data_IF_217706119128
#
_entry.id   IF_217706119128
#
_cell.length_a   1.000
_cell.length_b   1.000
_cell.length_c   1.000
_cell.angle_alpha   90.00
_cell.angle_beta   90.00
_cell.angle_gamma   90.00
#
_symmetry.space_group_name_H-M   'P 1'
#
loop_
_entity.id
_entity.type
_entity.pdbx_description
1 polymer ?
#
# COMPACT_ATOMS: atom_id res chain seq x y z
N UNK A 1 -17.71 -36.85 -52.68
CA UNK A 1 -17.07 -36.67 -54.01
C UNK A 1 -17.88 -35.79 -54.42
N UNK A 2 -18.11 -34.87 -55.27
CA UNK A 2 -18.86 -33.83 -55.99
C UNK A 2 -19.89 -33.32 -55.58
N UNK A 3 -20.54 -31.85 -55.17
CA UNK A 3 -20.04 -30.56 -56.19
C UNK A 3 -20.88 -30.28 -57.25
N UNK A 4 -22.09 -30.01 -57.05
CA UNK A 4 -22.50 -28.57 -58.25
C UNK A 4 -24.01 -28.10 -57.75
N UNK A 5 -24.17 -26.95 -57.72
CA UNK A 5 -24.04 -25.58 -58.88
C UNK A 5 -25.38 -26.20 -59.84
N UNK A 6 -26.30 -24.91 -59.68
CA UNK A 6 -25.89 -23.69 -60.85
C UNK A 6 -27.59 -23.17 -60.97
N UNK A 7 -27.20 -21.51 -60.38
CA UNK A 7 -27.72 -20.28 -60.94
C UNK A 7 -29.37 -20.68 -61.54
N UNK A 8 -29.93 -19.11 -61.54
CA UNK A 8 -30.64 -18.33 -62.38
C UNK A 8 -31.42 -17.45 -61.65
N UNK A 9 -31.54 -15.89 -61.63
CA UNK A 9 -31.24 -15.32 -62.70
C UNK A 9 -32.04 -13.36 -62.24
N UNK A 10 -30.82 -12.23 -62.33
CA UNK A 10 -31.36 -11.52 -62.07
C UNK A 10 -33.26 -10.80 -62.82
N UNK A 11 -33.60 -10.09 -61.96
CA UNK A 11 -34.60 -8.68 -62.79
C UNK A 11 -34.37 -7.80 -61.69
N UNK A 12 -34.06 -6.12 -62.75
CA UNK A 12 -33.33 -5.43 -61.94
C UNK A 12 -34.64 -4.31 -62.78
N UNK A 13 -34.86 -3.76 -61.63
CA UNK A 13 -36.20 -2.13 -61.01
C UNK A 13 -35.43 -1.29 -59.85
N UNK A 14 -34.89 -0.43 -60.47
CA UNK A 14 -34.66 0.92 -59.85
C UNK A 14 -36.24 1.78 -60.09
N UNK A 15 -36.04 3.39 -59.70
CA UNK A 15 -35.76 3.33 -58.40
C UNK A 15 -37.20 4.39 -57.85
N UNK A 16 -37.35 5.06 -56.50
CA UNK A 16 -37.86 5.72 -55.97
C UNK A 16 -37.59 6.59 -54.50
N UNK A 17 -37.36 7.46 -55.20
CA UNK A 17 -37.16 8.73 -53.93
C UNK A 17 -37.87 8.52 -52.75
N UNK A 18 -37.59 9.06 -51.28
CA UNK A 18 -38.16 9.79 -50.30
C UNK A 18 -38.18 9.97 -49.38
N UNK A 19 -37.32 10.43 -48.86
CA UNK A 19 -37.59 11.15 -47.33
C UNK A 19 -36.60 11.15 -46.25
N UNK A 20 -35.54 11.14 -46.06
CA UNK A 20 -34.69 11.20 -44.43
C UNK A 20 -35.50 11.53 -43.61
N UNK A 21 -36.48 10.78 -42.87
CA UNK A 21 -36.87 11.22 -41.66
C UNK A 21 -36.26 11.53 -40.87
N UNK A 22 -35.50 12.52 -40.51
CA UNK A 22 -35.01 12.56 -39.13
C UNK A 22 -35.57 12.30 -37.61
N UNK A 23 -34.93 11.81 -36.52
CA UNK A 23 -35.57 11.55 -35.43
C UNK A 23 -34.83 12.42 -34.47
N UNK A 24 -35.33 13.50 -34.07
CA UNK A 24 -34.59 14.05 -33.07
C UNK A 24 -34.03 13.24 -31.69
N UNK A 25 -32.79 13.02 -31.43
CA UNK A 25 -31.93 13.04 -30.54
C UNK A 25 -32.37 13.65 -29.41
N UNK A 26 -33.29 12.81 -28.50
CA UNK A 26 -33.64 13.03 -27.14
C UNK A 26 -32.25 12.77 -26.08
N UNK A 27 -31.94 14.33 -26.02
CA UNK A 27 -30.65 14.50 -25.03
C UNK A 27 -31.23 14.02 -24.38
N UNK A 28 -30.25 12.97 -23.05
CA UNK A 28 -30.68 12.58 -22.00
C UNK A 28 -29.68 13.57 -21.18
N UNK A 29 -30.26 14.05 -19.66
CA UNK A 29 -29.75 14.94 -19.29
C UNK A 29 -28.51 14.43 -18.95
N UNK A 30 -27.23 15.16 -18.70
CA UNK A 30 -26.00 14.60 -18.18
C UNK A 30 -26.30 14.63 -17.13
N UNK A 31 -26.52 13.27 -16.41
CA UNK A 31 -25.77 13.31 -14.96
C UNK A 31 -24.92 14.26 -14.65
N UNK A 32 -25.28 14.17 -12.91
CA UNK A 32 -24.30 15.90 -11.90
C UNK A 32 -22.78 14.64 -11.82
N UNK A 33 -21.85 15.36 -13.06
CA UNK A 33 -20.83 14.85 -12.42
C UNK A 33 -20.60 15.12 -10.87
N UNK A 34 -20.83 13.77 -9.84
CA UNK A 34 -20.33 13.95 -8.71
C UNK A 34 -18.89 13.53 -8.92
N UNK A 35 -18.03 14.69 -8.72
CA UNK A 35 -16.77 14.39 -8.66
C UNK A 35 -16.31 13.50 -7.00
N UNK A 36 -16.01 12.47 -7.46
CA UNK A 36 -15.40 12.13 -5.65
C UNK A 36 -13.95 13.25 -5.88
N UNK A 37 -14.41 13.47 -4.19
CA UNK A 37 -13.44 14.47 -3.54
C UNK A 37 -11.90 12.94 -3.13
N UNK A 38 -11.71 11.95 -3.85
CA UNK A 38 -10.91 11.19 -3.07
C UNK A 38 -10.25 10.54 -4.45
N UNK A 39 -8.21 10.57 -4.58
CA UNK A 39 -7.19 10.51 -5.40
C UNK A 39 -8.18 9.66 -6.87
N UNK A 40 -7.60 10.36 -7.63
CA UNK A 40 -7.19 9.50 -9.21
C UNK A 40 -7.20 8.10 -9.33
N UNK A 41 -6.79 6.95 -8.47
CA UNK A 41 -6.29 5.94 -8.06
C UNK A 41 -6.80 4.79 -7.21
N UNK A 42 -7.82 4.86 -6.98
CA UNK A 42 -9.10 3.93 -6.38
C UNK A 42 -9.05 2.74 -7.18
N UNK A 43 -8.43 1.92 -6.63
CA UNK A 43 -8.50 0.14 -7.13
C UNK A 43 -9.57 -0.28 -6.48
N UNK A 44 -10.93 -0.64 -7.50
CA UNK A 44 -11.41 -1.88 -6.57
C UNK A 44 -11.06 -2.93 -6.10
N UNK A 45 -11.01 -3.13 -4.72
CA UNK A 45 -10.80 -4.33 -4.24
C UNK A 45 -11.71 -5.41 -3.38
N UNK A 46 -12.38 -6.75 -3.75
CA UNK A 46 -12.73 -7.87 -2.55
C UNK A 46 -11.83 -8.46 -1.91
N UNK A 47 -12.26 -8.69 -0.69
CA UNK A 47 -11.25 -9.50 0.29
C UNK A 47 -11.74 -10.71 -0.22
N UNK A 48 -10.11 -11.31 -0.08
CA UNK A 48 -10.85 -12.93 -1.05
C UNK A 48 -11.07 -14.20 0.49
N UNK A 49 -10.48 -13.12 1.60
CA UNK A 49 -10.14 -14.09 2.96
C UNK A 49 -10.60 -13.41 4.29
N UNK A 50 -10.97 -13.84 5.02
CA UNK A 50 -10.67 -13.16 6.55
C UNK A 50 -9.36 -12.50 6.40
N UNK A 51 -9.14 -10.94 6.85
CA UNK A 51 -8.37 -10.03 6.96
C UNK A 51 -8.02 -9.40 8.16
N UNK A 52 -7.23 -9.25 8.97
CA UNK A 52 -7.07 -8.37 9.86
C UNK A 52 -6.43 -7.38 9.44
N UNK A 53 -7.01 -5.94 9.67
CA UNK A 53 -6.71 -4.80 9.58
C UNK A 53 -6.82 -3.77 10.54
N UNK A 54 -5.95 -2.85 10.59
CA UNK A 54 -5.85 -1.51 11.59
C UNK A 54 -6.56 -0.44 10.73
N UNK A 55 -7.93 -0.13 12.25
CA UNK A 55 -8.29 1.22 11.27
C UNK A 55 -7.88 2.81 11.78
N UNK A 56 -7.36 2.94 10.60
CA UNK A 56 -7.09 4.29 10.84
C UNK A 56 -7.83 5.66 10.57
N UNK A 57 -7.72 6.76 12.08
CA UNK A 57 -6.54 6.99 12.18
C UNK A 57 -6.43 6.27 13.95
N UNK A 58 -7.36 5.74 14.17
CA UNK A 58 -7.96 5.02 15.45
C UNK A 58 -6.64 4.21 16.09
N UNK A 59 -6.14 3.07 15.60
CA UNK A 59 -5.40 2.08 15.18
C UNK A 59 -6.15 0.98 16.06
N UNK A 60 -7.17 1.14 16.21
CA UNK A 60 -7.93 -0.36 16.70
C UNK A 60 -8.23 -1.35 15.53
N UNK A 61 -7.21 -2.73 15.58
CA UNK A 61 -7.26 -3.66 15.41
C UNK A 61 -9.06 -4.61 15.04
N UNK A 62 -9.17 -5.15 13.47
CA UNK A 62 -10.64 -5.17 13.07
C UNK A 62 -10.13 -6.17 12.26
N UNK A 63 -11.09 -7.81 12.29
CA UNK A 63 -10.90 -8.14 11.33
C UNK A 63 -11.92 -8.17 10.10
N UNK A 64 -11.52 -7.72 8.90
CA UNK A 64 -12.48 -7.56 7.80
C UNK A 64 -13.24 -9.39 7.21
N UNK A 65 -14.12 -9.25 7.14
CA UNK A 65 -14.72 -10.51 6.52
C UNK A 65 -14.24 -10.54 4.97
N UNK A 66 -14.24 -11.94 4.90
CA UNK A 66 -14.10 -12.43 3.10
C UNK A 66 -15.36 -12.18 2.80
N UNK A 67 -14.95 -11.52 1.28
CA UNK A 67 -16.16 -10.95 0.32
C UNK A 67 -16.43 -9.52 0.85
N UNK A 68 -16.00 -8.94 1.96
CA UNK A 68 -15.90 -7.23 2.10
C UNK A 68 -15.52 -6.73 0.35
N UNK A 69 -16.20 -5.54 0.13
CA UNK A 69 -15.74 -4.61 -0.87
C UNK A 69 -15.35 -3.29 -0.38
N UNK A 70 -14.09 -2.83 -0.99
CA UNK A 70 -13.35 -1.70 -0.57
C UNK A 70 -12.86 -0.73 -2.09
N UNK A 71 -12.25 0.08 -1.73
CA UNK A 71 -11.03 0.69 -2.34
C UNK A 71 -9.81 1.01 -1.96
N UNK A 72 -8.87 0.51 -2.92
CA UNK A 72 -7.58 0.97 -2.14
C UNK A 72 -6.91 2.33 -2.53
N UNK A 73 -7.07 2.93 -1.65
CA UNK A 73 -6.71 4.30 -1.55
C UNK A 73 -4.92 4.45 -1.28
N UNK A 74 -4.04 3.64 -0.97
CA UNK A 74 -2.89 4.03 -0.95
C UNK A 74 -2.02 2.49 -0.90
N UNK A 75 -0.93 2.42 -1.75
CA UNK A 75 -0.26 1.58 -1.86
C UNK A 75 1.14 1.30 -1.32
N UNK A 76 2.04 1.89 -0.09
CA UNK A 76 3.26 2.32 0.52
C UNK A 76 3.58 1.00 1.13
N UNK A 77 4.95 1.01 0.61
CA UNK A 77 6.02 -0.13 1.51
C UNK A 77 5.51 -1.18 1.69
N UNK A 78 4.81 -1.41 0.79
CA UNK A 78 3.95 -2.91 1.01
C UNK A 78 3.08 -3.12 1.90
N UNK A 79 2.48 -2.39 2.57
CA UNK A 79 1.31 -1.89 3.20
C UNK A 79 0.36 -1.13 2.38
N UNK A 80 -0.96 -1.98 2.49
CA UNK A 80 -2.12 -1.49 1.79
C UNK A 80 -3.35 -0.74 2.67
N UNK A 81 -3.57 0.90 2.04
CA UNK A 81 -4.77 1.29 2.89
C UNK A 81 -6.13 1.20 1.97
N UNK A 82 -7.02 0.99 2.16
CA UNK A 82 -8.46 0.38 1.84
C UNK A 82 -9.68 1.23 2.71
N UNK A 83 -10.36 1.56 1.56
CA UNK A 83 -11.55 2.01 2.26
C UNK A 83 -12.83 1.28 2.27
N UNK A 84 -13.30 0.92 3.42
CA UNK A 84 -14.48 -0.12 3.27
C UNK A 84 -15.74 0.43 4.29
N UNK A 85 -16.74 0.45 4.14
CA UNK A 85 -18.20 0.73 4.41
C UNK A 85 -17.53 2.12 5.21
N UNK A 86 -16.97 3.19 4.73
CA UNK A 86 -16.92 4.31 5.08
C UNK A 86 -15.83 4.57 5.81
N UNK A 87 -14.76 3.95 6.08
CA UNK A 87 -13.58 3.41 7.18
C UNK A 87 -12.22 3.53 6.92
N UNK A 88 -11.31 3.96 6.86
CA UNK A 88 -10.10 3.52 6.26
C UNK A 88 -9.11 2.68 7.31
N UNK A 89 -8.97 1.37 6.52
CA UNK A 89 -8.04 -0.05 7.38
C UNK A 89 -6.99 0.09 6.24
N UNK A 90 -5.83 0.03 7.24
CA UNK A 90 -4.35 -0.50 7.03
C UNK A 90 -4.38 -1.90 7.38
N UNK A 91 -4.02 -2.51 6.05
CA UNK A 91 -3.42 -4.01 5.62
C UNK A 91 -2.01 -4.14 6.01
N UNK A 92 -1.11 -5.13 6.55
CA UNK A 92 0.16 -5.38 6.24
C UNK A 92 0.16 -6.17 5.19
N UNK A 93 1.67 -6.18 4.88
CA UNK A 93 1.94 -6.64 3.52
C UNK A 93 1.82 -8.07 3.26
N UNK A 94 2.26 -8.36 4.36
CA UNK A 94 2.41 -9.52 4.67
C UNK A 94 0.64 -9.95 4.11
N UNK A 95 -0.65 -9.84 4.61
CA UNK A 95 -2.06 -9.99 4.02
C UNK A 95 -2.10 -9.40 2.90
N UNK A 96 -1.39 -8.79 1.87
CA UNK A 96 -1.80 -8.69 0.70
C UNK A 96 -2.43 -9.68 -0.47
N UNK A 97 -2.08 -10.83 -0.21
CA UNK A 97 -2.78 -12.33 -0.84
C UNK A 97 -4.54 -11.79 -0.30
N UNK A 98 -4.87 -11.19 0.82
CA UNK A 98 -6.46 -11.14 1.39
C UNK A 98 -7.31 -9.91 0.40
N UNK A 99 -6.38 -9.10 -0.58
CA UNK A 99 -6.81 -8.13 -1.56
C UNK A 99 -6.39 -8.59 -2.78
N UNK A 100 -5.83 -9.62 -2.73
CA UNK A 100 -5.29 -9.85 -4.56
C UNK A 100 -4.09 -9.40 -4.88
N UNK A 101 -3.26 -8.76 -3.75
CA UNK A 101 -2.07 -8.26 -4.05
C UNK A 101 -1.05 -9.37 -4.20
N UNK A 102 0.15 -9.20 -4.61
CA UNK A 102 1.25 -9.96 -4.52
C UNK A 102 1.81 -10.05 -3.09
N UNK A 103 2.36 -10.73 -1.98
CA UNK A 103 2.53 -10.60 -0.88
C UNK A 103 3.95 -9.91 -1.45
N UNK A 104 5.19 -8.95 -0.81
CA UNK A 104 6.27 -8.56 -0.89
C UNK A 104 7.02 -9.56 -1.36
N UNK A 105 7.80 -10.03 -1.46
CA UNK A 105 9.22 -10.86 -1.79
C UNK A 105 9.60 -10.82 -0.93
N UNK A 106 10.26 -12.33 -0.46
CA UNK A 106 11.09 -12.56 0.67
C UNK A 106 11.83 -11.42 -0.07
N UNK A 107 13.03 -11.41 1.31
CA UNK A 107 14.13 -10.79 1.40
C UNK A 107 15.07 -12.22 1.00
N UNK A 108 15.78 -11.38 0.20
CA UNK A 108 16.96 -12.48 -0.10
C UNK A 108 18.29 -12.20 0.95
N UNK A 109 18.89 -12.85 1.50
CA UNK A 109 20.58 -12.26 1.54
C UNK A 109 21.05 -13.28 1.67
N UNK A 110 22.48 -13.57 0.76
CA UNK A 110 23.73 -14.42 1.04
C UNK A 110 23.72 -14.76 2.52
N UNK A 111 23.81 -16.08 2.34
CA UNK A 111 24.38 -17.00 4.27
C UNK A 111 25.52 -16.36 4.70
N UNK A 112 26.13 -15.95 3.63
CA UNK A 112 27.55 -15.23 4.33
C UNK A 112 27.81 -13.48 4.73
N UNK A 113 26.42 -12.87 4.67
CA UNK A 113 26.49 -11.42 4.52
C UNK A 113 27.15 -11.30 6.05
N UNK A 114 28.18 -10.15 5.75
CA UNK A 114 28.55 -8.97 7.06
C UNK A 114 27.65 -8.46 8.08
N UNK A 115 27.81 -8.09 8.62
CA UNK A 115 27.05 -7.50 9.93
C UNK A 115 26.85 -5.62 9.35
N UNK A 116 27.43 -5.06 8.28
CA UNK A 116 27.15 -4.23 7.56
C UNK A 116 26.29 -4.52 6.53
N UNK A 117 26.47 -5.64 5.85
CA UNK A 117 25.83 -5.71 5.02
C UNK A 117 24.16 -5.69 5.33
N UNK A 118 23.89 -6.53 6.75
CA UNK A 118 22.81 -6.73 7.15
C UNK A 118 22.01 -4.96 7.62
N UNK A 119 22.92 -4.64 8.33
CA UNK A 119 22.78 -3.12 8.20
C UNK A 119 22.06 -2.51 7.21
N UNK A 120 22.57 -2.39 6.41
CA UNK A 120 22.52 -1.76 4.98
C UNK A 120 20.87 -1.95 4.75
N UNK A 121 20.94 -3.67 4.85
CA UNK A 121 19.44 -4.13 4.46
C UNK A 121 18.47 -3.51 5.30
N UNK A 122 18.95 -3.72 6.84
CA UNK A 122 17.83 -2.94 7.81
C UNK A 122 17.59 -1.58 7.38
N UNK A 123 17.94 -0.70 7.40
CA UNK A 123 18.01 0.40 6.50
C UNK A 123 17.55 0.72 5.48
N UNK A 124 17.34 -0.53 4.55
CA UNK A 124 16.29 -0.13 3.09
C UNK A 124 14.91 -0.78 3.43
N UNK A 125 14.70 -1.59 4.82
CA UNK A 125 13.53 -1.97 5.53
C UNK A 125 13.13 -1.30 5.99
N UNK A 126 13.66 -0.48 6.70
CA UNK A 126 13.42 0.37 7.70
C UNK A 126 12.50 1.96 7.01
N UNK A 127 13.26 1.96 5.63
CA UNK A 127 12.82 3.10 4.46
C UNK A 127 11.17 2.31 3.59
N UNK A 128 10.55 1.11 3.86
CA UNK A 128 9.92 0.55 3.60
C UNK A 128 8.57 0.60 4.31
N UNK A 129 9.38 1.19 5.69
CA UNK A 129 7.75 1.70 6.75
C UNK A 129 7.46 3.09 6.54
N UNK A 130 6.15 3.30 6.55
CA UNK A 130 5.75 4.83 6.19
C UNK A 130 4.56 4.92 7.03
N UNK A 131 4.49 6.37 7.71
CA UNK A 131 3.56 6.87 8.55
C UNK A 131 2.02 6.66 8.04
N UNK A 132 1.36 6.18 8.91
CA UNK A 132 -0.07 6.42 8.25
C UNK A 132 -0.65 7.92 8.32
N UNK A 133 -0.35 8.68 8.95
CA UNK A 133 -0.48 9.58 9.04
C UNK A 133 -0.12 11.05 8.24
N UNK A 134 0.85 10.57 8.04
CA UNK A 134 2.09 11.42 6.95
C UNK A 134 2.46 10.58 5.71
N UNK A 135 2.11 10.25 4.60
CA UNK A 135 2.26 9.29 3.82
C UNK A 135 3.78 9.26 3.41
N UNK A 136 4.71 9.11 3.83
CA UNK A 136 6.05 8.92 3.72
C UNK A 136 6.84 8.11 4.65
N UNK A 137 7.67 8.19 3.94
CA UNK A 137 9.11 7.02 4.82
C UNK A 137 9.22 7.44 6.23
N UNK A 138 9.31 7.10 7.18
CA UNK A 138 9.79 7.18 8.60
C UNK A 138 11.13 7.57 8.59
N UNK A 139 12.36 7.27 7.57
CA UNK A 139 13.44 7.22 7.84
C UNK A 139 13.97 8.51 7.15
N UNK A 140 13.05 8.82 6.08
CA UNK A 140 13.28 10.73 5.70
C UNK A 140 12.57 10.96 6.05
N UNK A 141 11.73 11.24 7.15
CA UNK A 141 10.95 11.77 7.78
C UNK A 141 12.10 12.26 8.71
N UNK A 142 13.11 11.91 9.49
CA UNK A 142 13.98 11.46 10.56
C UNK A 142 12.97 11.15 11.72
N UNK A 143 12.35 9.65 12.06
CA UNK A 143 11.61 9.36 12.80
C UNK A 143 12.80 8.26 13.76
N UNK A 144 13.34 7.86 12.85
CA UNK A 144 14.84 6.70 12.92
C UNK A 144 15.90 7.17 13.49
N UNK A 145 16.11 7.32 14.88
CA UNK A 145 17.44 8.12 15.49
C UNK A 145 18.81 6.78 15.23
N UNK A 146 18.58 5.77 15.83
CA UNK A 146 19.67 4.66 15.84
C UNK A 146 18.70 3.54 15.11
N UNK A 147 19.78 2.85 14.61
CA UNK A 147 19.66 1.06 14.13
C UNK A 147 21.19 0.45 14.27
N UNK A 148 21.03 -0.54 15.85
CA UNK A 148 22.68 -1.54 15.88
C UNK A 148 21.82 -2.63 15.89
N UNK A 149 23.24 -3.09 14.65
CA UNK A 149 23.07 -4.94 14.62
C UNK A 149 24.00 -5.14 15.93
N UNK A 150 23.27 -6.21 16.76
CA UNK A 150 24.09 -6.65 17.92
C UNK A 150 24.06 -8.30 17.44
N UNK A 151 24.43 -8.96 18.46
CA UNK A 151 24.46 -10.25 18.68
C UNK A 151 24.38 -11.36 20.06
N UNK A 152 23.80 -12.04 20.25
CA UNK A 152 22.68 -12.13 21.23
C UNK A 152 24.18 -13.50 21.32
N UNK A 153 24.39 -12.92 22.92
CA UNK A 153 25.43 -13.44 23.88
C UNK A 153 25.11 -15.15 24.20
N UNK A 154 24.13 -15.39 24.02
CA UNK A 154 23.07 -16.99 24.11
C UNK A 154 23.54 -17.87 22.83
N UNK A 155 23.22 -17.50 22.08
CA UNK A 155 22.86 -18.44 20.49
C UNK A 155 24.24 -17.73 19.46
N UNK A 156 24.41 -16.59 19.41
CA UNK A 156 25.53 -15.81 18.39
C UNK A 156 24.04 -15.51 17.28
N UNK A 157 23.20 -15.46 17.63
CA UNK A 157 21.83 -14.84 16.34
C UNK A 157 22.14 -12.87 16.61
N UNK A 158 21.87 -12.61 15.06
CA UNK A 158 21.75 -11.40 15.47
C UNK A 158 20.61 -10.78 15.75
N UNK A 159 20.74 -9.50 16.62
CA UNK A 159 19.53 -8.79 17.01
C UNK A 159 19.42 -7.74 16.62
N UNK A 160 18.59 -6.57 16.20
CA UNK A 160 18.57 -5.46 15.88
C UNK A 160 17.42 -4.83 17.23
N UNK A 161 18.38 -3.65 17.35
CA UNK A 161 17.78 -2.39 18.29
C UNK A 161 18.02 -1.35 17.36
N UNK A 162 16.62 -1.02 17.55
CA UNK A 162 16.00 0.37 16.69
C UNK A 162 15.47 1.25 17.63
N UNK A 163 16.19 2.59 17.59
CA UNK A 163 15.10 3.76 18.70
C UNK A 163 14.50 5.00 17.45
N UNK A 164 13.32 4.93 17.79
CA UNK A 164 12.76 5.83 16.76
C UNK A 164 11.76 6.75 18.18
N UNK A 165 11.36 7.75 17.14
CA UNK A 165 10.43 8.69 17.81
C UNK A 165 9.32 8.64 16.90
N UNK A 166 8.26 9.50 17.62
CA UNK A 166 6.88 9.48 16.60
C UNK A 166 6.99 10.97 16.53
N UNK A 167 5.75 11.38 15.41
CA UNK A 167 5.68 12.94 14.79
C UNK A 167 5.02 13.83 16.06
N UNK A 168 4.25 12.76 16.95
CA UNK A 168 3.10 13.63 18.16
C UNK A 168 3.13 12.55 19.56
N UNK A 169 3.56 13.07 20.05
CA UNK A 169 3.18 11.83 21.71
C UNK A 169 1.67 11.53 21.44
N UNK A 170 1.72 10.09 22.34
CA UNK A 170 0.45 9.60 22.19
C UNK A 170 -0.35 9.19 21.00
N UNK A 171 0.46 9.39 19.63
CA UNK A 171 -0.45 9.03 18.27
C UNK A 171 -0.80 7.28 18.61
N UNK A 172 -2.09 7.14 18.46
CA UNK A 172 -2.95 5.80 18.80
C UNK A 172 -2.27 4.57 17.71
N UNK A 173 -1.59 5.18 16.37
CA UNK A 173 -0.97 4.66 15.87
C UNK A 173 0.90 4.11 15.89
N UNK A 174 1.06 4.69 17.11
CA UNK A 174 2.77 4.71 17.21
C UNK A 174 2.37 3.22 17.11
N UNK A 175 1.92 2.50 18.87
CA UNK A 175 2.28 1.20 18.83
C UNK A 175 1.94 0.19 17.82
N UNK A 176 1.21 0.70 16.42
CA UNK A 176 1.53 -0.01 15.25
C UNK A 176 2.34 0.08 13.95
N UNK A 177 2.99 1.00 14.25
CA UNK A 177 4.23 1.65 13.44
C UNK A 177 5.82 0.72 14.03
N UNK A 178 5.51 0.33 15.58
CA UNK A 178 6.34 -0.11 16.26
C UNK A 178 6.59 -1.67 15.67
N UNK A 179 5.31 -2.08 15.47
CA UNK A 179 5.30 -3.53 15.26
C UNK A 179 5.17 -3.84 13.77
N UNK A 180 5.46 -2.59 12.71
CA UNK A 180 5.38 -2.64 11.35
C UNK A 180 6.93 -2.86 11.24
N UNK A 181 7.26 -2.05 12.21
CA UNK A 181 9.05 -1.89 11.92
C UNK A 181 9.37 -3.24 12.38
N UNK A 182 9.19 -3.47 13.63
CA UNK A 182 9.96 -4.93 14.27
C UNK A 182 9.26 -6.00 13.17
N UNK A 183 8.12 -6.47 12.79
CA UNK A 183 7.74 -7.16 12.36
C UNK A 183 8.64 -7.58 10.40
N UNK A 184 9.05 -6.22 10.19
CA UNK A 184 9.64 -6.17 8.48
C UNK A 184 11.10 -6.19 8.84
N UNK A 185 11.92 -5.92 10.20
CA UNK A 185 12.79 -6.12 10.22
C UNK A 185 13.15 -7.48 10.64
N UNK A 186 12.45 -8.16 11.07
CA UNK A 186 12.67 -9.70 11.58
C UNK A 186 11.98 -10.71 10.30
N UNK A 187 11.67 -10.14 9.26
CA UNK A 187 11.54 -10.88 7.91
C UNK A 187 12.63 -10.92 7.02
N UNK A 188 14.06 -10.20 7.72
CA UNK A 188 15.44 -10.22 7.48
C UNK A 188 15.85 -11.41 7.63
N UNK A 189 16.25 -12.47 6.75
CA UNK A 189 17.10 -13.67 7.39
C UNK A 189 18.12 -13.17 7.86
N UNK A 190 18.34 -14.16 8.73
CA UNK A 190 19.68 -13.96 9.85
C UNK A 190 19.43 -13.16 11.15
N UNK A 191 18.18 -12.47 10.92
CA UNK A 191 17.94 -11.60 12.37
C UNK A 191 17.08 -12.93 13.38
N UNK A 192 17.15 -12.78 14.64
CA UNK A 192 16.67 -13.46 15.74
C UNK A 192 15.67 -12.83 16.20
N UNK A 193 15.61 -11.57 16.80
CA UNK A 193 15.48 -10.54 17.29
C UNK A 193 15.09 -9.17 16.88
N UNK A 194 14.40 -8.45 16.80
CA UNK A 194 13.60 -6.73 16.63
C UNK A 194 13.46 -6.51 17.63
N UNK A 195 14.23 -5.60 18.88
CA UNK A 195 13.74 -4.29 19.77
C UNK A 195 13.41 -3.61 19.19
N UNK A 196 12.35 -2.58 19.61
CA UNK A 196 11.61 -1.45 18.74
C UNK A 196 11.57 -0.60 19.81
N UNK A 197 12.83 0.56 20.43
CA UNK A 197 12.24 1.41 21.49
C UNK A 197 11.96 2.80 21.17
N UNK A 198 10.59 3.26 21.81
CA UNK A 198 10.07 4.36 21.48
C UNK A 198 10.45 5.54 22.29
N UNK A 199 11.45 6.04 21.75
CA UNK A 199 12.42 7.58 22.50
C UNK A 199 11.72 9.05 22.55
N UNK A 200 11.09 9.40 23.00
CA UNK A 200 10.79 11.21 23.14
C UNK A 200 11.59 12.37 23.51
N UNK A 201 12.94 11.77 23.58
CA UNK A 201 14.24 12.94 23.99
C UNK A 201 15.70 12.43 23.23
N UNK A 202 15.68 13.12 22.06
CA UNK A 202 15.19 14.47 22.09
C UNK A 202 13.97 14.54 21.05
N UNK A 203 12.81 15.68 21.23
CA UNK A 203 11.82 15.91 20.56
C UNK A 203 11.59 15.69 19.68
N UNK A 204 10.95 15.12 18.43
CA UNK A 204 10.73 15.45 16.58
C UNK A 204 10.44 16.67 16.12
N UNK A 205 11.50 17.09 15.53
CA UNK A 205 10.95 18.35 14.40
C UNK A 205 11.23 18.21 13.25
N UNK A 206 10.73 19.32 12.37
CA UNK A 206 10.42 19.17 11.05
C UNK A 206 12.17 19.29 10.72
N UNK A 207 13.16 19.87 11.64
CA UNK A 207 14.72 19.87 11.01
C UNK A 207 15.66 18.68 10.70
N UNK A 208 15.08 17.60 11.27
CA UNK A 208 15.11 16.36 10.93
C UNK A 208 14.97 15.63 9.59
N UNK A 209 14.04 16.43 9.41
CA UNK A 209 13.41 15.79 8.42
C UNK A 209 14.78 16.05 6.75
N UNK A 210 14.72 15.00 5.60
CA UNK A 210 15.43 15.16 4.68
C UNK A 210 14.94 15.99 3.92
N UNK A 211 15.45 16.98 2.96
CA UNK A 211 15.29 18.08 1.86
C UNK A 211 13.89 17.73 0.99
N UNK A 212 14.06 16.21 1.09
CA UNK A 212 12.96 15.19 0.00
C UNK A 212 11.66 15.54 0.14
N UNK A 213 11.91 15.17 2.24
CA UNK A 213 10.76 14.84 2.82
C UNK A 213 9.50 16.67 3.07
N UNK A 214 10.65 17.42 3.18
CA UNK A 214 9.79 18.63 3.40
C UNK A 214 8.89 19.57 2.35
N UNK A 215 9.89 19.04 1.50
CA UNK A 215 9.18 19.74 -0.33
C UNK A 215 8.06 18.44 -0.79
N UNK A 216 7.89 16.90 -0.39
CA UNK A 216 7.27 16.88 -0.93
C UNK A 216 5.92 16.98 0.37
N UNK A 217 6.02 17.01 1.93
CA UNK A 217 4.80 17.30 2.63
C UNK A 217 4.74 19.00 2.56
N UNK A 218 5.26 19.67 1.79
CA UNK A 218 4.91 20.86 2.12
C UNK A 218 5.45 21.77 3.72
N UNK A 219 6.26 21.12 4.03
CA UNK A 219 6.98 21.51 5.82
C UNK A 219 7.92 22.86 5.04
N UNK A 220 8.41 23.40 3.85
CA UNK A 220 9.28 23.99 3.41
C UNK A 220 9.60 25.48 4.47
#
# INVERSE_FOLDING_TARGET
MECSVVRAARRNRQPARRGRLEWPTCALPTRPHIQPMYSRSSEPVQFERDCDAVMVPQGDSVTLPAGSYGYITQALGGSYTVFVEGNLFRIAGKDGDAIGKEAPPGLELPENASDEEVEALVWQQLRTCFDPEIPFNIVDLGLVYEAVVSHREEDNQRRVDVKMTLTAPGCGMGEILVDDVRSKVEMIPTIAEADVELVFDPPWGRHMMSEAARLETGML
#
